data_IF_881102490983
#
_entry.id   IF_881102490983
#
_cell.length_a   1.000
_cell.length_b   1.000
_cell.length_c   1.000
_cell.angle_alpha   90.00
_cell.angle_beta   90.00
_cell.angle_gamma   90.00
#
_symmetry.space_group_name_H-M   'P 1'
#
loop_
_entity.id
_entity.type
_entity.pdbx_description
1 polymer ?
#
# COMPACT_ATOMS: atom_id res chain seq x y z
N UNK A 1 -61.71 -2.80 21.41
CA UNK A 1 -60.47 -1.21 21.97
C UNK A 1 -59.24 -2.24 21.89
N UNK A 2 -58.80 -2.34 20.90
CA UNK A 2 -57.58 -3.44 20.46
C UNK A 2 -55.96 -2.58 20.21
N UNK A 3 -55.59 -2.53 21.13
CA UNK A 3 -54.01 -1.46 20.48
C UNK A 3 -53.07 -2.67 20.26
N UNK A 4 -53.00 -1.94 19.03
CA UNK A 4 -52.37 -3.42 17.45
C UNK A 4 -51.09 -2.31 17.28
N UNK A 5 -50.21 -2.56 18.47
CA UNK A 5 -48.50 -2.10 18.32
C UNK A 5 -48.16 -2.33 17.05
N UNK A 6 -47.22 -1.25 16.19
CA UNK A 6 -46.57 -1.59 15.05
C UNK A 6 -45.56 -2.25 15.12
N UNK A 7 -45.51 -3.23 14.07
CA UNK A 7 -44.53 -4.24 13.72
C UNK A 7 -43.10 -3.23 13.43
N UNK A 8 -42.19 -3.86 14.39
CA UNK A 8 -40.98 -3.33 14.32
C UNK A 8 -39.57 -3.75 13.40
N UNK A 9 -40.59 -4.52 12.95
CA UNK A 9 -39.74 -5.80 12.28
C UNK A 9 -39.65 -4.92 10.82
N UNK A 10 -39.82 -3.71 10.22
CA UNK A 10 -39.94 -3.27 9.08
C UNK A 10 -38.95 -1.95 8.68
N UNK A 11 -38.08 -1.83 8.96
CA UNK A 11 -37.05 -0.69 9.54
C UNK A 11 -35.74 -1.06 10.01
N UNK A 12 -35.18 -1.65 9.38
CA UNK A 12 -33.44 -1.45 9.03
C UNK A 12 -33.02 -2.77 7.63
N UNK A 13 -33.57 -2.14 6.43
CA UNK A 13 -32.84 -2.53 5.35
C UNK A 13 -31.42 -2.14 5.30
N UNK A 14 -30.71 -3.39 5.62
CA UNK A 14 -29.12 -3.06 5.29
C UNK A 14 -28.71 -1.97 4.69
N UNK A 15 -28.13 -0.59 5.61
CA UNK A 15 -27.20 -0.19 5.03
C UNK A 15 -25.95 -0.93 4.69
N UNK A 16 -26.41 -2.13 3.56
CA UNK A 16 -24.50 -2.27 3.30
C UNK A 16 -23.74 -1.23 2.83
N UNK A 17 -22.70 -1.07 3.29
CA UNK A 17 -21.81 -0.07 3.52
C UNK A 17 -21.21 -0.20 1.70
N UNK A 18 -21.68 0.22 0.84
CA UNK A 18 -21.34 0.21 -0.55
C UNK A 18 -19.85 0.72 -0.34
N UNK A 19 -18.81 0.26 -0.64
CA UNK A 19 -17.42 0.93 -0.93
C UNK A 19 -17.58 1.56 -1.98
N UNK A 20 -17.18 3.36 -1.79
CA UNK A 20 -16.95 4.01 -2.90
C UNK A 20 -16.12 3.50 -4.16
N UNK A 21 -16.72 4.25 -5.11
CA UNK A 21 -16.28 4.03 -6.65
C UNK A 21 -14.91 3.93 -6.74
N UNK A 22 -14.44 4.54 -5.83
CA UNK A 22 -12.49 5.58 -5.73
C UNK A 22 -12.18 4.11 -5.19
N UNK A 23 -12.56 4.35 -3.92
CA UNK A 23 -11.68 2.76 -2.87
C UNK A 23 -11.96 1.50 -3.65
N UNK A 24 -12.74 0.99 -4.16
CA UNK A 24 -13.07 -0.04 -4.95
C UNK A 24 -12.00 -0.14 -5.79
N UNK A 25 -11.57 1.06 -7.00
CA UNK A 25 -10.39 0.80 -8.14
C UNK A 25 -9.43 0.92 -7.17
N UNK A 26 -8.87 1.30 -5.77
CA UNK A 26 -7.41 1.89 -5.22
C UNK A 26 -7.78 0.33 -4.82
N UNK A 27 -8.67 -0.73 -3.91
CA UNK A 27 -8.61 -2.05 -3.66
C UNK A 27 -8.09 -2.84 -4.83
N UNK A 28 -8.63 -2.68 -6.24
CA UNK A 28 -8.46 -3.19 -6.86
C UNK A 28 -6.73 -3.48 -7.61
N UNK A 29 -6.42 -2.14 -7.76
CA UNK A 29 -4.84 -1.63 -8.11
C UNK A 29 -3.97 -2.64 -6.84
N UNK A 30 -4.51 -2.30 -5.82
CA UNK A 30 -3.91 -2.86 -4.62
C UNK A 30 -3.54 -4.26 -4.46
N UNK A 31 -4.78 -5.36 -5.10
CA UNK A 31 -4.59 -6.71 -5.32
C UNK A 31 -4.12 -6.61 -6.30
N UNK A 32 -3.72 -6.60 -7.40
CA UNK A 32 -2.81 -6.41 -8.47
C UNK A 32 -1.76 -6.37 -8.34
N UNK A 33 -0.91 -5.55 -7.68
CA UNK A 33 0.42 -5.46 -6.88
C UNK A 33 0.33 -6.60 -6.14
N UNK A 34 -0.39 -7.24 -5.23
CA UNK A 34 -0.24 -8.58 -4.40
C UNK A 34 -0.29 -9.65 -5.31
N UNK A 35 -0.74 -9.57 -6.64
CA UNK A 35 -0.36 -10.63 -7.78
C UNK A 35 0.28 -10.96 -8.64
N UNK A 36 1.13 -9.53 -8.95
CA UNK A 36 2.16 -9.09 -9.90
C UNK A 36 3.17 -8.60 -9.19
N UNK A 37 4.56 -9.23 -8.23
CA UNK A 37 5.51 -8.90 -7.65
C UNK A 37 6.40 -8.53 -9.20
N UNK A 38 6.25 -9.13 -10.02
CA UNK A 38 7.18 -8.87 -10.99
C UNK A 38 7.17 -7.19 -11.40
N UNK A 39 5.65 -6.43 -10.82
CA UNK A 39 5.61 -4.90 -11.32
C UNK A 39 6.59 -4.06 -11.05
N UNK A 40 7.77 -4.76 -9.90
CA UNK A 40 9.01 -3.86 -9.25
C UNK A 40 10.05 -4.57 -9.65
N UNK A 41 9.93 -4.85 -10.75
CA UNK A 41 11.38 -4.55 -11.95
C UNK A 41 11.73 -3.42 -12.31
N UNK A 42 13.01 -3.74 -12.69
CA UNK A 42 14.27 -2.64 -13.55
C UNK A 42 13.48 -1.30 -14.35
N UNK A 43 12.39 -1.63 -14.46
CA UNK A 43 11.87 -0.69 -15.61
C UNK A 43 11.02 0.22 -14.57
N UNK A 44 11.00 0.26 -13.48
CA UNK A 44 10.22 1.39 -12.57
C UNK A 44 11.53 2.06 -12.15
N UNK A 45 12.65 2.03 -12.46
CA UNK A 45 13.30 3.03 -11.83
C UNK A 45 13.20 4.71 -13.04
N UNK A 46 13.26 4.18 -14.54
CA UNK A 46 12.63 5.38 -14.93
C UNK A 46 11.17 6.16 -14.58
N UNK A 47 10.24 5.49 -13.90
CA UNK A 47 8.99 6.25 -13.15
C UNK A 47 9.80 7.58 -12.61
N UNK A 48 11.12 7.76 -11.26
CA UNK A 48 11.00 8.47 -10.63
C UNK A 48 12.56 7.64 -10.62
N UNK A 49 13.72 8.67 -11.03
CA UNK A 49 14.73 8.50 -11.45
C UNK A 49 15.93 8.97 -9.83
N UNK A 50 15.41 9.92 -9.29
CA UNK A 50 15.78 10.83 -7.97
C UNK A 50 15.84 10.09 -7.02
N UNK A 51 14.66 9.46 -6.75
CA UNK A 51 13.93 8.47 -5.72
C UNK A 51 14.54 6.95 -5.73
N UNK A 52 15.05 6.48 -6.95
CA UNK A 52 15.67 5.27 -6.84
C UNK A 52 16.88 5.17 -6.89
N UNK A 53 17.64 6.88 -7.05
CA UNK A 53 19.22 6.78 -7.01
C UNK A 53 19.78 6.81 -5.06
N UNK A 54 18.59 7.44 -4.42
CA UNK A 54 18.78 7.97 -2.65
C UNK A 54 18.40 6.37 -2.58
N UNK A 55 17.34 5.78 -2.80
CA UNK A 55 16.66 4.38 -1.86
C UNK A 55 17.29 2.84 -2.37
N UNK A 56 17.46 2.96 -4.00
CA UNK A 56 18.14 1.90 -4.48
C UNK A 56 19.78 2.22 -4.63
N UNK A 57 20.25 2.60 -5.93
CA UNK A 57 21.48 2.77 -5.88
C UNK A 57 22.27 3.07 -4.86
N UNK A 58 21.92 3.65 -3.97
CA UNK A 58 22.92 4.39 -2.85
C UNK A 58 23.80 3.08 -2.16
N UNK A 59 22.64 1.32 -2.17
CA UNK A 59 23.00 0.79 -1.28
C UNK A 59 23.32 -0.70 -2.22
N UNK A 60 23.21 0.20 -3.80
CA UNK A 60 23.96 -1.16 -4.68
C UNK A 60 25.05 -1.10 -4.64
N UNK A 61 25.80 -2.58 -4.68
CA UNK A 61 27.26 -2.82 -4.56
C UNK A 61 27.62 -2.70 -6.19
N UNK A 62 29.01 -2.74 -6.33
CA UNK A 62 29.47 -2.64 -8.22
C UNK A 62 28.87 -3.83 -8.58
N UNK A 63 29.04 -5.33 -8.00
CA UNK A 63 28.74 -6.65 -8.19
C UNK A 63 27.18 -6.51 -8.68
N UNK A 64 26.17 -6.34 -8.19
CA UNK A 64 25.03 -5.77 -8.55
C UNK A 64 24.37 -5.34 -9.71
N UNK A 65 24.93 -3.60 -9.46
CA UNK A 65 25.03 -2.52 -10.60
C UNK A 65 25.24 -3.42 -12.04
N UNK A 66 26.38 -4.25 -11.90
CA UNK A 66 26.77 -4.70 -13.32
C UNK A 66 26.13 -5.97 -13.74
N UNK A 67 25.25 -6.62 -12.47
CA UNK A 67 24.36 -7.57 -13.39
C UNK A 67 23.41 -7.32 -13.94
N UNK A 68 22.89 -5.69 -12.96
CA UNK A 68 21.90 -5.13 -13.41
C UNK A 68 21.83 -4.45 -14.84
N UNK A 69 22.93 -3.78 -15.23
CA UNK A 69 23.43 -3.04 -16.48
C UNK A 69 23.74 -4.20 -17.54
N UNK A 70 23.67 -5.54 -16.98
CA UNK A 70 24.11 -6.64 -17.78
C UNK A 70 22.85 -6.52 -18.68
N UNK A 71 21.61 -6.77 -17.46
CA UNK A 71 20.15 -7.17 -17.83
C UNK A 71 19.55 -5.84 -18.56
N UNK A 72 19.40 -4.45 -18.53
CA UNK A 72 19.11 -3.61 -19.15
C UNK A 72 19.75 -3.03 -20.46
N UNK A 73 21.09 -3.94 -20.65
CA UNK A 73 21.86 -3.73 -22.22
C UNK A 73 22.52 -2.43 -21.83
N UNK A 74 22.99 -2.39 -23.27
CA UNK A 74 23.37 -0.77 -23.42
C UNK A 74 22.71 0.19 -23.39
N UNK A 75 21.85 0.19 -23.96
CA UNK A 75 21.11 1.17 -24.62
C UNK A 75 19.99 1.59 -23.02
N UNK A 76 19.38 0.60 -22.16
CA UNK A 76 18.53 0.73 -21.07
C UNK A 76 19.66 1.35 -19.80
N UNK A 77 21.08 0.76 -20.20
CA UNK A 77 21.65 1.90 -18.95
C UNK A 77 21.57 3.45 -19.21
N UNK A 78 21.89 3.70 -20.73
CA UNK A 78 22.03 5.01 -21.13
C UNK A 78 20.82 6.09 -21.16
N UNK A 79 19.66 4.92 -21.21
CA UNK A 79 18.66 5.96 -21.07
C UNK A 79 18.41 6.39 -19.72
N UNK A 80 18.69 5.63 -18.51
CA UNK A 80 18.63 5.48 -17.16
C UNK A 80 19.50 6.81 -16.88
N UNK A 81 20.68 6.54 -16.84
CA UNK A 81 21.93 7.81 -16.76
C UNK A 81 21.16 9.10 -17.51
N UNK A 82 20.42 9.16 -18.77
CA UNK A 82 20.28 10.22 -19.51
C UNK A 82 18.93 10.82 -18.40
N UNK A 83 17.68 10.14 -18.40
CA UNK A 83 17.01 10.84 -17.30
C UNK A 83 17.19 11.49 -15.89
N UNK A 84 18.31 10.08 -15.26
CA UNK A 84 18.65 10.33 -13.95
C UNK A 84 19.57 12.12 -13.95
N UNK A 85 20.04 12.21 -15.03
CA UNK A 85 20.67 13.79 -15.22
C UNK A 85 19.83 14.62 -15.53
N UNK A 86 18.47 14.86 -16.51
CA UNK A 86 17.71 15.33 -16.55
C UNK A 86 17.05 15.84 -15.32
N UNK A 87 16.53 14.94 -14.73
CA UNK A 87 15.73 15.08 -13.53
C UNK A 87 16.52 15.16 -12.33
N UNK A 88 17.73 15.93 -12.28
CA UNK A 88 18.89 16.39 -11.41
C UNK A 88 18.88 17.51 -11.93
N UNK A 89 19.17 17.63 -13.16
CA UNK A 89 19.29 19.27 -13.24
C UNK A 89 17.84 20.06 -12.94
N UNK A 90 16.94 19.67 -13.69
CA UNK A 90 15.13 19.84 -13.31
C UNK A 90 15.40 20.34 -11.24
N UNK A 91 16.02 19.23 -10.62
CA UNK A 91 15.50 19.47 -9.43
C UNK A 91 16.47 20.82 -8.78
N UNK A 92 17.46 20.66 -9.56
CA UNK A 92 18.41 21.83 -9.09
C UNK A 92 17.78 22.97 -9.34
N UNK A 93 17.06 23.06 -10.46
CA UNK A 93 16.29 24.68 -11.06
C UNK A 93 15.64 25.02 -10.58
N UNK A 94 14.45 23.57 -9.73
CA UNK A 94 13.32 24.31 -9.05
C UNK A 94 13.67 24.38 -7.80
N UNK A 95 14.40 24.19 -7.16
CA UNK A 95 15.21 24.43 -5.96
C UNK A 95 16.35 25.44 -5.85
N UNK A 96 16.80 26.06 -6.76
CA UNK A 96 17.85 27.20 -6.80
C UNK A 96 18.33 27.92 -5.66
N UNK A 97 16.78 28.15 -5.33
CA UNK A 97 16.65 29.59 -4.10
C UNK A 97 16.51 28.94 -2.95
N UNK A 98 15.91 27.68 -3.28
CA UNK A 98 15.68 26.82 -1.83
C UNK A 98 17.00 26.35 -0.55
N UNK A 99 16.97 26.98 1.04
CA UNK A 99 17.92 26.73 1.51
C UNK A 99 17.56 25.75 2.31
N UNK A 100 16.32 24.92 2.62
CA UNK A 100 15.66 23.60 2.67
C UNK A 100 16.75 22.58 2.17
N UNK A 101 17.16 22.75 0.73
CA UNK A 101 18.12 21.32 0.15
C UNK A 101 19.54 22.16 0.21
N UNK A 102 20.52 20.42 0.22
CA UNK A 102 21.75 20.77 0.48
C UNK A 102 22.22 19.78 -0.70
N UNK A 103 23.77 20.06 -1.01
CA UNK A 103 24.33 18.73 -2.17
C UNK A 103 25.21 18.04 -0.72
N UNK A 104 25.06 16.92 -0.92
CA UNK A 104 25.43 15.71 -0.12
C UNK A 104 26.14 15.21 -0.93
N UNK A 105 27.47 14.65 -0.31
CA UNK A 105 28.19 13.63 -1.06
C UNK A 105 27.66 12.52 -0.48
N UNK A 106 27.36 11.21 -1.74
CA UNK A 106 27.24 9.52 -0.75
C UNK A 106 28.76 9.20 -0.87
N UNK A 107 28.43 8.01 -0.14
CA UNK A 107 29.64 7.32 -0.06
C UNK A 107 30.20 6.48 -1.22
N UNK A 108 29.50 6.67 -2.65
CA UNK A 108 29.87 6.45 -3.96
C UNK A 108 30.84 7.36 -4.95
N UNK A 109 30.70 8.54 -3.89
CA UNK A 109 31.41 10.27 -4.18
C UNK A 109 30.11 10.67 -5.31
N UNK A 110 29.14 10.23 -5.47
CA UNK A 110 27.88 11.25 -5.94
C UNK A 110 27.24 12.20 -5.63
N UNK A 111 27.22 13.09 -6.15
CA UNK A 111 26.59 14.61 -5.30
C UNK A 111 25.57 14.17 -5.54
N UNK A 112 24.62 14.15 -4.36
CA UNK A 112 22.67 14.25 -4.59
C UNK A 112 22.53 15.82 -4.16
N UNK A 113 21.50 16.04 -4.78
CA UNK A 113 20.43 17.08 -4.15
C UNK A 113 19.61 16.39 -3.57
N UNK A 114 19.82 16.97 -2.06
CA UNK A 114 18.31 16.27 -1.40
C UNK A 114 17.63 17.40 -0.19
N UNK A 115 16.47 17.47 0.32
CA UNK A 115 16.21 17.56 1.50
C UNK A 115 17.24 17.95 2.85
N UNK A 116 17.46 18.94 3.84
CA UNK A 116 18.10 18.38 4.91
C UNK A 116 17.36 17.36 5.58
N UNK A 117 16.55 17.65 5.84
CA UNK A 117 15.91 16.41 6.36
C UNK A 117 16.20 14.76 6.04
N UNK A 118 16.52 14.80 4.74
CA UNK A 118 16.55 13.33 4.03
C UNK A 118 18.12 13.09 4.45
N UNK A 119 18.69 13.85 4.58
CA UNK A 119 20.52 14.28 4.41
C UNK A 119 20.90 13.67 5.38
N UNK A 120 20.05 13.82 6.71
CA UNK A 120 20.59 13.25 8.00
C UNK A 120 20.05 12.24 8.49
N UNK A 121 19.53 11.40 7.51
CA UNK A 121 18.82 10.20 8.00
C UNK A 121 19.58 9.18 7.64
N UNK A 122 19.97 7.93 8.65
CA UNK A 122 20.65 6.81 8.23
C UNK A 122 19.79 5.54 7.88
N UNK A 123 19.33 5.55 6.63
CA UNK A 123 18.43 4.60 6.53
C UNK A 123 19.47 3.11 6.27
N UNK A 124 18.48 1.83 6.62
CA UNK A 124 19.55 0.85 6.46
C UNK A 124 18.70 -0.12 4.31
N UNK A 125 19.40 -0.57 4.29
CA UNK A 125 19.14 -1.32 3.07
C UNK A 125 17.67 -1.85 3.09
N UNK A 126 17.53 -2.50 4.12
CA UNK A 126 16.19 -3.14 3.66
C UNK A 126 14.80 -1.84 3.81
N UNK A 127 15.38 -0.91 5.00
CA UNK A 127 14.59 0.24 5.02
C UNK A 127 14.22 1.15 4.08
N UNK A 128 15.28 1.13 3.03
CA UNK A 128 15.48 1.83 1.69
C UNK A 128 14.56 1.14 1.05
N UNK A 129 14.49 0.21 0.58
CA UNK A 129 13.61 -0.71 -0.15
C UNK A 129 12.37 -1.17 0.34
N UNK A 130 12.14 -0.70 1.12
CA UNK A 130 10.57 -0.87 1.97
C UNK A 130 10.28 0.79 1.43
N UNK A 131 10.92 1.82 1.77
CA UNK A 131 10.05 2.94 0.67
C UNK A 131 10.00 3.23 -0.52
N UNK A 132 10.81 2.59 -0.88
CA UNK A 132 10.73 2.29 -2.27
C UNK A 132 9.68 1.86 -2.72
N UNK A 133 9.34 0.35 -2.59
CA UNK A 133 7.99 -0.20 -2.74
C UNK A 133 6.68 0.47 -2.15
N UNK A 134 6.97 1.18 -0.97
CA UNK A 134 5.78 1.60 -0.91
C UNK A 134 5.47 2.92 -1.79
N UNK A 135 6.35 4.00 -2.03
CA UNK A 135 6.22 5.03 -2.64
C UNK A 135 5.51 4.61 -4.38
N UNK A 136 6.39 3.55 -4.54
CA UNK A 136 5.94 2.77 -5.86
C UNK A 136 4.49 2.43 -6.15
N UNK A 137 3.73 1.54 -4.75
CA UNK A 137 2.66 1.39 -4.47
C UNK A 137 1.74 2.44 -4.90
N UNK A 138 2.37 3.82 -4.11
CA UNK A 138 1.06 4.51 -3.47
C UNK A 138 1.23 5.12 -4.84
N UNK A 139 1.98 5.73 -5.72
CA UNK A 139 2.13 6.11 -7.07
C UNK A 139 1.04 5.15 -7.87
N UNK A 140 1.66 3.78 -8.17
CA UNK A 140 0.56 2.88 -8.89
C UNK A 140 -1.06 2.61 -8.44
N UNK A 141 -1.03 2.88 -7.36
CA UNK A 141 -2.77 2.83 -6.80
C UNK A 141 -3.57 4.22 -6.72
N UNK A 142 -2.29 5.58 -6.69
CA UNK A 142 -2.94 6.55 -7.67
C UNK A 142 -3.29 7.34 -8.93
N UNK A 143 -2.93 6.08 -9.52
CA UNK A 143 -2.98 5.80 -11.00
C UNK A 143 -2.32 7.17 -12.03
N UNK A 144 -0.59 7.10 -11.37
CA UNK A 144 -0.07 7.82 -11.70
C UNK A 144 1.28 7.45 -12.58
N UNK A 145 1.34 5.99 -12.51
CA UNK A 145 2.05 5.17 -13.49
C UNK A 145 1.41 5.24 -15.51
N UNK A 146 2.21 6.31 -15.97
CA UNK A 146 1.31 6.82 -17.32
C UNK A 146 1.69 5.26 -18.53
N UNK A 147 2.85 4.48 -18.12
CA UNK A 147 3.22 3.05 -18.52
C UNK A 147 2.13 1.67 -18.76
N UNK A 148 1.34 2.53 -17.25
CA UNK A 148 0.54 1.33 -17.36
C UNK A 148 -1.04 1.80 -17.98
N UNK A 149 -1.31 0.68 -18.62
CA UNK A 149 -3.29 0.96 -18.25
C UNK A 149 -4.19 -0.36 -17.82
N UNK A 150 -4.72 1.14 -17.00
CA UNK A 150 -4.91 0.77 -15.80
C UNK A 150 -6.62 0.30 -16.12
N UNK A 151 -7.23 0.20 -17.61
CA UNK A 151 -8.12 -0.41 -17.29
C UNK A 151 -8.16 -1.88 -17.55
N UNK A 152 -7.20 -2.38 -17.83
CA UNK A 152 -7.20 -4.28 -17.60
C UNK A 152 -7.36 -4.41 -16.13
N UNK A 153 -7.24 -3.52 -15.20
CA UNK A 153 -7.63 -3.70 -13.46
C UNK A 153 -8.76 -2.81 -13.25
N UNK A 154 -8.93 -1.74 -13.77
CA UNK A 154 -9.98 -1.11 -12.92
C UNK A 154 -11.31 -1.49 -13.32
N UNK A 155 -11.31 -2.37 -14.36
CA UNK A 155 -12.58 -2.57 -15.00
C UNK A 155 -12.73 -4.41 -14.67
N UNK A 156 -11.64 -5.03 -13.89
CA UNK A 156 -11.66 -6.29 -13.75
C UNK A 156 -12.70 -6.68 -12.46
N UNK A 157 -13.54 -7.62 -12.53
CA UNK A 157 -14.06 -8.29 -11.03
C UNK A 157 -13.23 -9.36 -10.54
N UNK A 158 -12.02 -9.49 -11.09
CA UNK A 158 -11.20 -10.71 -10.72
C UNK A 158 -10.52 -9.82 -9.73
N UNK A 159 -10.19 -8.59 -9.75
CA UNK A 159 -9.55 -7.79 -8.06
C UNK A 159 -10.85 -7.68 -7.35
N UNK A 160 -12.01 -7.53 -7.24
CA UNK A 160 -12.41 -7.53 -6.34
C UNK A 160 -12.80 -8.18 -5.58
N UNK A 161 -12.30 -8.15 -4.31
CA UNK A 161 -11.67 -8.78 -3.26
C UNK A 161 -13.30 -9.62 -2.45
N UNK A 162 -13.79 -10.72 -3.46
CA UNK A 162 -15.15 -10.68 -2.52
C UNK A 162 -15.51 -11.48 -1.12
N UNK A 163 -13.70 -12.56 -1.02
CA UNK A 163 -13.31 -13.08 0.17
C UNK A 163 -13.16 -12.28 1.38
N UNK A 164 -12.82 -10.93 1.14
CA UNK A 164 -12.16 -10.04 2.39
C UNK A 164 -13.77 -9.37 2.14
N UNK A 165 -14.67 -9.08 0.96
CA UNK A 165 -15.88 -8.60 1.32
C UNK A 165 -16.92 -9.57 2.32
N UNK A 166 -16.99 -10.73 2.18
CA UNK A 166 -17.56 -12.12 2.82
C UNK A 166 -16.86 -11.98 4.67
N UNK A 167 -15.60 -11.88 4.59
CA UNK A 167 -14.87 -12.09 5.94
C UNK A 167 -15.31 -10.75 6.87
N UNK A 168 -15.12 -9.39 6.07
CA UNK A 168 -16.00 -8.43 6.37
C UNK A 168 -17.38 -8.13 6.77
N UNK A 169 -18.45 -8.83 6.14
CA UNK A 169 -19.22 -9.07 6.63
C UNK A 169 -19.65 -10.38 7.27
N UNK A 170 -18.83 -11.08 7.63
CA UNK A 170 -19.22 -12.11 8.56
C UNK A 170 -18.17 -11.84 10.29
N UNK A 171 -17.71 -10.90 10.13
CA UNK A 171 -16.93 -9.79 11.55
C UNK A 171 -17.76 -9.11 11.73
N UNK A 172 -18.65 -8.43 10.82
CA UNK A 172 -19.64 -7.28 11.50
C UNK A 172 -20.78 -7.97 11.86
N UNK A 173 -21.22 -9.21 11.35
CA UNK A 173 -22.33 -10.49 12.24
C UNK A 173 -21.76 -10.91 13.07
N UNK A 174 -20.35 -10.72 13.13
CA UNK A 174 -20.01 -11.49 14.48
C UNK A 174 -20.26 -10.72 15.96
N UNK A 175 -19.87 -9.32 15.55
CA UNK A 175 -19.64 -8.01 16.67
C UNK A 175 -21.36 -7.99 16.50
N UNK A 176 -22.31 -8.23 15.70
CA UNK A 176 -23.76 -7.92 15.99
C UNK A 176 -24.66 -9.00 17.04
N UNK A 177 -24.02 -10.46 16.91
CA UNK A 177 -24.37 -11.58 17.32
C UNK A 177 -23.64 -11.55 18.49
N UNK A 178 -22.09 -11.10 18.93
CA UNK A 178 -21.83 -11.10 20.29
C UNK A 178 -22.72 -10.90 21.56
N UNK A 179 -23.24 -11.01 22.41
CA UNK A 179 -24.41 -10.79 23.37
C UNK A 179 -23.28 -9.69 24.06
N UNK A 180 -23.75 -8.36 24.12
CA UNK A 180 -22.96 -6.97 24.75
C UNK A 180 -22.93 -8.06 26.32
N UNK A 181 -20.97 -7.82 26.29
CA UNK A 181 -21.03 -8.71 27.30
C UNK A 181 -20.26 -7.41 28.59
N UNK A 182 -21.34 -6.20 28.19
CA UNK A 182 -21.34 -4.80 29.37
C UNK A 182 -21.88 -5.60 30.13
N UNK A 183 -21.43 -5.54 31.63
CA UNK A 183 -22.10 -5.92 33.04
C UNK A 183 -23.13 -4.93 33.11
N UNK A 184 -24.40 -5.27 32.55
CA UNK A 184 -25.30 -4.53 33.30
C UNK A 184 -25.35 -4.46 34.67
N UNK A 185 -24.88 -2.86 35.50
CA UNK A 185 -24.60 -2.42 36.57
C UNK A 185 -26.08 -3.64 36.91
N UNK A 186 -25.71 -4.55 37.89
CA UNK A 186 -26.85 -5.38 38.79
C UNK A 186 -26.51 -6.81 38.82
N UNK A 187 -26.47 -7.21 37.60
CA UNK A 187 -26.51 -8.62 37.10
C UNK A 187 -25.38 -9.77 37.79
N UNK A 188 -25.15 -10.25 38.68
CA UNK A 188 -24.37 -11.48 39.31
C UNK A 188 -24.10 -12.49 38.48
N UNK A 189 -22.56 -12.43 38.09
CA UNK A 189 -22.09 -13.49 37.21
C UNK A 189 -22.74 -15.17 37.74
N UNK A 190 -24.03 -15.89 37.13
CA UNK A 190 -23.95 -16.70 37.08
C UNK A 190 -23.16 -17.68 36.27
N UNK A 191 -21.83 -18.12 36.82
CA UNK A 191 -21.41 -19.35 36.14
C UNK A 191 -22.15 -20.53 35.74
N UNK A 192 -22.45 -20.60 34.42
CA UNK A 192 -22.88 -22.10 33.92
C UNK A 192 -22.24 -22.79 33.93
N UNK A 193 -22.57 -23.75 34.65
CA UNK A 193 -21.46 -24.90 34.93
C UNK A 193 -22.63 -25.92 34.10
N UNK A 194 -21.37 -26.23 33.00
CA UNK A 194 -22.25 -27.33 31.90
C UNK A 194 -22.03 -29.13 32.61
N UNK A 195 -23.04 -29.19 33.05
CA UNK A 195 -23.03 -30.59 33.49
C UNK A 195 -24.25 -31.14 32.45
N UNK A 196 -22.86 -31.77 31.73
CA UNK A 196 -23.34 -32.78 30.34
C UNK A 196 -23.06 -33.82 31.22
N UNK A 197 -24.32 -34.32 31.10
CA UNK A 197 -24.71 -35.80 31.73
C UNK A 197 -24.62 -37.01 30.29
N UNK A 198 -23.56 -37.80 30.57
CA UNK A 198 -23.99 -38.65 29.50
C UNK A 198 -24.24 -39.98 29.81
N UNK A 199 -25.50 -40.54 29.40
CA UNK A 199 -26.28 -41.38 29.52
C UNK A 199 -25.65 -42.66 28.81
N UNK A 200 -25.21 -43.63 29.01
CA UNK A 200 -24.80 -45.26 28.93
C UNK A 200 -26.57 -45.87 28.57
N UNK A 201 -26.20 -46.22 27.72
CA UNK A 201 -27.47 -47.34 27.06
C UNK A 201 -26.22 -48.26 26.87
#
# INVERSE_FOLDING_TARGET
MDDQLPSISTIRVNQHSTIPPQLRIKNRRKRYLERHPDYFGFSLELANPLLYDRLIRRFQTPTEREIESRQKGYAGSLEADLLRSEAKLEDVHQHADDISYSYTQTTNGEIIHVSNEDAGEQLTKDEAQRRWVDAMTERFVAGKDDDFDYSAVDESEEYDDRQTEERELQEEWFDEEQPDSSPREGEQKTCLDGETGIQDF
#
